data_IF_984070876473
#
_entry.id   IF_984070876473
#
_cell.length_a   1.000
_cell.length_b   1.000
_cell.length_c   1.000
_cell.angle_alpha   90.00
_cell.angle_beta   90.00
_cell.angle_gamma   90.00
#
_symmetry.space_group_name_H-M   'P 1'
#
loop_
_entity.id
_entity.type
_entity.pdbx_description
1 polymer ?
#
# COMPACT_ATOMS: atom_id res chain seq x y z
N UNK A 1 19.26 39.45 -13.34
CA UNK A 1 18.00 38.02 -13.10
C UNK A 1 18.20 37.47 -11.55
N UNK A 2 17.61 38.14 -10.59
CA UNK A 2 18.23 37.74 -9.22
C UNK A 2 17.18 36.74 -9.38
N UNK A 3 18.44 35.71 -8.87
CA UNK A 3 17.82 33.81 -8.14
C UNK A 3 16.68 33.93 -6.84
N UNK A 4 15.59 33.66 -7.49
CA UNK A 4 14.59 33.16 -6.38
C UNK A 4 14.90 32.33 -4.97
N UNK A 5 14.83 33.11 -4.31
CA UNK A 5 15.36 31.86 -3.00
C UNK A 5 14.20 31.17 -3.45
N UNK A 6 15.06 29.73 -2.54
CA UNK A 6 14.18 28.13 -2.29
C UNK A 6 13.59 28.10 -1.47
N UNK A 7 12.60 28.46 -1.31
CA UNK A 7 12.07 28.72 0.02
C UNK A 7 11.29 27.75 1.42
N UNK A 8 11.27 27.94 2.33
CA UNK A 8 11.57 27.06 3.77
C UNK A 8 10.80 25.55 3.20
N UNK A 9 10.36 25.50 2.18
CA UNK A 9 9.35 24.24 2.21
C UNK A 9 9.76 23.50 1.33
N UNK A 10 11.01 23.16 1.01
CA UNK A 10 11.40 22.33 0.47
C UNK A 10 12.21 20.84 1.31
N UNK A 11 12.95 21.27 2.21
CA UNK A 11 13.55 20.44 3.71
C UNK A 11 12.72 19.64 4.34
N UNK A 12 11.80 20.23 4.57
CA UNK A 12 10.72 19.54 5.53
C UNK A 12 10.05 18.50 4.75
N UNK A 13 9.50 18.66 3.82
CA UNK A 13 8.25 18.06 3.32
C UNK A 13 8.97 16.94 1.95
N UNK A 14 10.00 16.95 1.57
CA UNK A 14 10.90 15.90 1.49
C UNK A 14 11.16 14.26 2.56
N UNK A 15 11.69 14.59 3.53
CA UNK A 15 12.21 13.72 4.90
C UNK A 15 10.26 13.16 5.14
N UNK A 16 9.37 14.07 5.04
CA UNK A 16 8.08 13.45 5.57
C UNK A 16 7.55 12.65 3.90
N UNK A 17 7.78 12.96 2.85
CA UNK A 17 7.62 11.80 1.27
C UNK A 17 8.71 10.87 1.67
N UNK A 18 9.54 11.11 2.16
CA UNK A 18 10.80 9.73 2.24
C UNK A 18 10.54 9.08 3.24
N UNK A 19 9.82 9.54 4.56
CA UNK A 19 9.51 8.43 5.71
C UNK A 19 8.20 7.39 5.01
N UNK A 20 6.91 8.61 4.20
CA UNK A 20 5.62 7.33 3.82
C UNK A 20 6.37 6.67 2.85
N UNK A 21 7.10 6.87 1.53
CA UNK A 21 7.47 6.22 0.56
C UNK A 21 7.81 4.84 1.44
N UNK A 22 9.21 4.83 2.37
CA UNK A 22 9.79 3.84 2.63
C UNK A 22 9.06 2.99 3.64
N UNK A 23 8.22 3.47 4.04
CA UNK A 23 6.60 2.62 4.99
C UNK A 23 6.08 2.16 3.92
N UNK A 24 5.29 2.16 2.84
CA UNK A 24 4.63 1.79 1.43
C UNK A 24 5.67 0.94 1.12
N UNK A 25 6.70 1.06 1.01
CA UNK A 25 8.23 -0.03 0.33
C UNK A 25 8.01 -0.86 0.98
N UNK A 26 8.39 -0.93 2.46
CA UNK A 26 8.75 -1.96 3.60
C UNK A 26 7.33 -3.04 4.16
N UNK A 27 6.05 -1.64 3.97
CA UNK A 27 5.13 -2.72 3.85
C UNK A 27 4.91 -3.93 2.57
N UNK A 28 4.93 -3.02 1.83
CA UNK A 28 4.67 -4.02 0.43
C UNK A 28 5.88 -5.27 0.14
N UNK A 29 6.87 -5.26 0.63
CA UNK A 29 8.03 -6.03 0.72
C UNK A 29 7.74 -7.07 1.76
N UNK A 30 7.14 -6.60 2.59
CA UNK A 30 6.51 -7.57 4.01
C UNK A 30 5.78 -8.36 3.35
N UNK A 31 4.73 -8.13 2.72
CA UNK A 31 3.56 -8.36 2.51
C UNK A 31 3.92 -9.39 1.47
N UNK A 32 4.61 -9.07 0.48
CA UNK A 32 5.39 -10.06 -0.87
C UNK A 32 6.18 -11.15 -0.03
N UNK A 33 6.86 -11.18 0.86
CA UNK A 33 7.74 -11.62 1.63
C UNK A 33 6.40 -12.82 2.38
N UNK A 34 5.47 -12.60 2.55
CA UNK A 34 4.44 -13.34 3.36
C UNK A 34 3.78 -14.48 2.38
N UNK A 35 3.90 -13.40 1.09
CA UNK A 35 2.71 -14.10 -0.05
C UNK A 35 3.83 -15.31 -0.58
N UNK A 36 5.30 -14.60 -0.33
CA UNK A 36 5.88 -16.28 -0.97
C UNK A 36 6.07 -17.26 -0.49
N UNK A 37 5.24 -17.21 0.73
CA UNK A 37 4.99 -18.69 1.55
C UNK A 37 4.26 -19.56 0.92
N UNK A 38 3.33 -19.23 0.39
CA UNK A 38 2.32 -19.51 -0.17
C UNK A 38 2.06 -20.49 -1.61
N UNK A 39 1.49 -20.99 -1.70
CA UNK A 39 1.60 -21.95 -3.06
C UNK A 39 1.65 -20.57 -4.26
N UNK A 40 2.12 -20.95 -5.47
CA UNK A 40 2.09 -19.71 -6.29
C UNK A 40 0.70 -19.46 -6.58
N UNK A 41 0.01 -19.92 -7.13
CA UNK A 41 -1.46 -20.29 -7.21
C UNK A 41 -2.32 -18.99 -6.13
N UNK A 42 -1.99 -19.25 -4.95
CA UNK A 42 -2.68 -18.37 -4.17
C UNK A 42 -1.33 -16.94 -3.55
N UNK A 43 -0.42 -17.22 -4.13
CA UNK A 43 0.45 -16.63 -3.54
C UNK A 43 0.29 -14.58 -3.70
N UNK A 44 -0.21 -14.65 -5.20
CA UNK A 44 -0.75 -13.19 -5.44
C UNK A 44 -2.11 -12.85 -4.70
N UNK A 45 -3.32 -13.75 -4.56
CA UNK A 45 -4.39 -13.98 -3.59
C UNK A 45 -4.01 -13.06 -2.47
N UNK A 46 -3.16 -14.40 -2.11
CA UNK A 46 -2.70 -13.60 -0.53
C UNK A 46 -1.87 -12.14 -0.05
N UNK A 47 -0.82 -11.70 -1.46
CA UNK A 47 -0.72 -10.14 -1.46
C UNK A 47 -1.44 -9.13 -1.77
N UNK A 48 -2.44 -9.71 -2.41
CA UNK A 48 -3.91 -8.84 -3.03
C UNK A 48 -4.26 -8.36 -1.53
N UNK A 49 -4.68 -9.46 -0.60
CA UNK A 49 -5.47 -9.19 0.90
C UNK A 49 -4.57 -8.64 1.67
N UNK A 50 -3.45 -8.62 1.75
CA UNK A 50 -2.91 -7.87 2.60
C UNK A 50 -2.51 -6.49 2.27
N UNK A 51 -2.05 -6.03 1.33
CA UNK A 51 -1.91 -4.72 0.54
C UNK A 51 -3.93 -4.32 0.58
N UNK A 52 -4.80 -4.70 0.94
CA UNK A 52 -5.80 -3.99 0.68
C UNK A 52 -6.26 -3.71 2.41
N UNK A 53 -6.11 -4.59 3.36
CA UNK A 53 -6.23 -4.68 4.83
C UNK A 53 -4.91 -3.70 5.06
N UNK A 54 -4.07 -3.22 4.52
CA UNK A 54 -2.74 -2.52 4.42
C UNK A 54 -3.45 -0.92 3.92
N UNK A 55 -4.03 -0.98 3.06
CA UNK A 55 -5.07 0.39 2.51
C UNK A 55 -5.58 0.56 3.24
N UNK A 56 -6.91 0.02 3.84
CA UNK A 56 -7.53 -0.19 5.10
C UNK A 56 -7.01 1.03 6.36
N UNK A 57 -6.53 0.26 6.67
CA UNK A 57 -5.40 0.24 8.41
C UNK A 57 -4.89 1.99 7.86
N UNK A 58 -4.42 2.03 6.41
CA UNK A 58 -3.42 3.55 6.32
C UNK A 58 -4.61 4.78 6.84
N UNK A 59 -5.81 4.62 5.29
CA UNK A 59 -6.79 5.16 6.06
C UNK A 59 -7.79 5.30 7.02
N UNK A 60 -7.74 4.61 7.77
CA UNK A 60 -8.17 4.39 9.35
C UNK A 60 -7.19 5.41 10.18
N UNK A 61 -6.06 5.03 10.05
CA UNK A 61 -5.12 5.98 11.04
C UNK A 61 -5.24 7.37 10.43
N UNK A 62 -5.07 8.04 9.21
CA UNK A 62 -5.45 9.00 8.50
C UNK A 62 -6.69 9.80 9.10
N UNK A 63 -7.32 9.09 9.14
CA UNK A 63 -8.87 9.87 9.81
C UNK A 63 -9.03 9.97 10.92
N UNK A 64 -8.23 8.79 12.06
CA UNK A 64 -8.18 9.05 13.57
C UNK A 64 -6.99 10.45 13.41
N UNK A 65 -6.25 10.39 13.32
CA UNK A 65 -5.28 11.27 13.27
C UNK A 65 -5.55 12.96 12.97
N UNK A 66 -6.92 12.79 11.50
CA UNK A 66 -7.71 14.06 11.20
C UNK A 66 -6.40 14.82 10.40
N UNK A 67 -5.60 13.81 9.74
CA UNK A 67 -4.94 14.18 8.73
C UNK A 67 -5.21 14.80 7.54
N UNK A 68 -4.69 15.99 6.91
CA UNK A 68 -5.87 16.96 6.11
C UNK A 68 -5.30 16.18 4.66
N UNK A 69 -6.46 15.88 4.03
CA UNK A 69 -6.99 15.48 2.27
C UNK A 69 -5.65 16.34 1.46
N UNK A 70 -5.40 17.35 1.80
CA UNK A 70 -4.46 18.34 1.00
C UNK A 70 -3.25 19.21 1.54
N UNK A 71 -2.32 18.16 1.90
CA UNK A 71 -1.37 18.30 2.01
C UNK A 71 -0.09 18.89 1.00
N UNK A 72 0.58 19.33 1.63
CA UNK A 72 1.87 19.59 0.57
C UNK A 72 2.73 18.27 0.42
N UNK A 73 2.65 17.87 1.05
CA UNK A 73 3.78 16.68 1.46
C UNK A 73 2.86 15.06 1.19
N UNK A 74 3.34 13.80 0.96
CA UNK A 74 2.76 12.98 1.18
C UNK A 74 2.24 12.41 2.21
N UNK A 75 0.49 11.94 2.44
CA UNK A 75 -0.22 12.14 3.67
C UNK A 75 -0.24 10.19 3.89
N UNK A 76 -0.93 10.03 4.60
CA UNK A 76 -1.52 8.39 4.64
C UNK A 76 -2.87 8.14 4.02
N UNK A 77 -3.59 9.13 3.48
CA UNK A 77 -4.23 9.20 2.79
C UNK A 77 -3.97 8.91 0.81
N UNK A 78 -2.82 9.48 0.94
CA UNK A 78 -1.60 8.72 -0.04
C UNK A 78 -1.40 7.42 -0.22
N UNK A 79 -0.62 7.20 0.63
CA UNK A 79 -0.03 5.31 1.29
C UNK A 79 -1.33 4.73 1.10
N UNK A 80 -2.46 5.37 1.63
CA UNK A 80 -3.97 4.45 1.41
C UNK A 80 -4.24 3.85 0.31
N UNK A 81 -4.35 5.25 -0.67
CA UNK A 81 -4.92 5.21 -2.08
C UNK A 81 -4.15 4.23 -3.04
N UNK A 82 -2.56 4.31 -2.70
CA UNK A 82 -2.04 3.39 -3.35
C UNK A 82 -1.93 2.15 -2.90
N UNK A 83 -2.26 2.24 -1.71
CA UNK A 83 -2.27 0.46 -1.32
C UNK A 83 -3.72 -0.34 -2.10
N UNK A 84 -4.63 0.89 -1.96
CA UNK A 84 -6.32 0.31 -2.60
C UNK A 84 -5.60 0.17 -4.21
N UNK A 85 -5.39 1.06 -4.81
CA UNK A 85 -4.74 0.71 -6.41
C UNK A 85 -4.23 -0.24 -6.51
N UNK A 86 -2.97 -0.63 -6.30
CA UNK A 86 -1.96 -2.05 -5.98
C UNK A 86 -2.95 -3.18 -5.71
N UNK A 87 -3.65 -2.84 -4.15
CA UNK A 87 -4.72 -4.51 -4.23
C UNK A 87 -6.06 -5.10 -5.87
N UNK A 88 -6.15 -3.25 -5.98
CA UNK A 88 -7.33 -3.48 -7.04
C UNK A 88 -6.70 -4.06 -8.60
N UNK A 89 -5.69 -3.62 -9.01
CA UNK A 89 -4.74 -4.25 -9.89
C UNK A 89 -4.37 -5.60 -9.61
N UNK A 90 -3.98 -5.97 -8.42
CA UNK A 90 -3.34 -7.42 -8.59
C UNK A 90 -4.97 -8.49 -8.78
N UNK A 91 -5.75 -7.77 -8.04
CA UNK A 91 -7.48 -8.35 -8.10
C UNK A 91 -7.80 -8.76 -9.31
N UNK A 92 -7.11 -8.08 -10.11
CA UNK A 92 -7.57 -8.56 -11.64
C UNK A 92 -6.84 -9.17 -12.16
N UNK A 93 -5.58 -9.98 -11.69
CA UNK A 93 -4.90 -10.65 -12.36
C UNK A 93 -5.27 -12.35 -10.94
N UNK A 94 -5.57 -12.02 -10.21
CA UNK A 94 -6.17 -13.23 -9.40
C UNK A 94 -6.79 -14.38 -10.10
N UNK A 95 -6.41 -15.37 -10.31
CA UNK A 95 -7.08 -16.41 -10.64
C UNK A 95 -8.40 -16.94 -9.72
N UNK A 96 -9.23 -16.40 -9.28
CA UNK A 96 -10.17 -16.92 -8.26
C UNK A 96 -10.52 -18.30 -8.15
N UNK A 97 -10.84 -19.23 -9.61
CA UNK A 97 -11.35 -20.27 -9.82
C UNK A 97 -10.15 -21.17 -9.01
N UNK A 98 -8.44 -21.11 -8.89
CA UNK A 98 -7.69 -22.03 -8.43
C UNK A 98 -7.72 -21.80 -7.26
N UNK A 99 -8.13 -20.18 -6.66
CA UNK A 99 -8.45 -20.19 -5.11
C UNK A 99 -9.12 -20.90 -4.62
N UNK A 100 -10.43 -21.42 -5.12
CA UNK A 100 -11.72 -21.64 -4.65
C UNK A 100 -11.24 -23.49 -4.37
N UNK A 101 -10.71 -24.06 -5.71
CA UNK A 101 -10.15 -24.95 -5.61
C UNK A 101 -9.20 -25.68 -4.55
N UNK A 102 -7.83 -24.76 -4.28
CA UNK A 102 -7.70 -25.48 -3.21
C UNK A 102 -7.89 -24.96 -2.06
N UNK A 103 -9.25 -24.01 -1.80
CA UNK A 103 -9.73 -23.78 -0.22
C UNK A 103 -10.84 -25.08 -0.18
N UNK A 104 -10.91 -25.91 -1.03
CA UNK A 104 -11.90 -26.85 -1.11
C UNK A 104 -10.97 -28.29 -0.65
N UNK A 105 -10.27 -27.87 -1.30
CA UNK A 105 -9.00 -29.47 -1.33
C UNK A 105 -8.18 -29.17 -0.04
N UNK A 106 -8.65 -28.12 0.90
CA UNK A 106 -7.79 -28.30 2.63
C UNK A 106 -9.24 -27.85 3.21
N UNK A 107 -10.57 -28.33 3.16
CA UNK A 107 -12.23 -28.48 3.15
C UNK A 107 -12.31 -30.12 3.22
N UNK A 108 -11.72 -31.07 3.05
CA UNK A 108 -11.74 -32.48 2.74
C UNK A 108 -10.78 -33.00 3.93
#
# INVERSE_FOLDING_TARGET
MPATPKGPYGRGNSAMNTASLLRLGLFGAFALLVASTMPPTLMLATFQSLVWIGAIVSALVAAFRGEALQAPHLTRWDEAAVLMAASLLMGAFVDHKAVMQNAEALRG
#
